data_IF_616286077838
#
_entry.id   IF_616286077838
#
_cell.length_a   1.000
_cell.length_b   1.000
_cell.length_c   1.000
_cell.angle_alpha   90.00
_cell.angle_beta   90.00
_cell.angle_gamma   90.00
#
_symmetry.space_group_name_H-M   'P 1'
#
loop_
_entity.id
_entity.type
_entity.pdbx_description
1 polymer ?
#
# COMPACT_ATOMS: atom_id res chain seq x y z
N UNK A 1 -19.87 35.06 5.56
CA UNK A 1 -18.34 35.77 5.18
C UNK A 1 -17.47 33.70 5.10
N UNK A 2 -17.00 33.82 4.13
CA UNK A 2 -16.19 32.10 3.85
C UNK A 2 -14.66 32.87 3.48
N UNK A 3 -14.17 31.91 4.64
CA UNK A 3 -12.49 31.99 4.27
C UNK A 3 -12.36 31.30 3.27
N UNK A 4 -11.37 32.07 2.61
CA UNK A 4 -10.14 31.75 1.31
C UNK A 4 -9.17 30.68 1.71
N UNK A 5 -8.87 29.42 1.62
CA UNK A 5 -8.26 28.84 0.96
C UNK A 5 -7.12 28.79 0.34
N UNK A 6 -5.54 29.40 0.19
CA UNK A 6 -5.35 29.84 -0.48
C UNK A 6 -4.08 28.46 -0.52
N UNK A 7 -3.19 28.43 -2.24
CA UNK A 7 -2.74 27.62 -2.46
C UNK A 7 -0.84 27.90 -1.70
N UNK A 8 -0.60 27.12 -0.98
CA UNK A 8 0.87 27.59 -0.04
C UNK A 8 1.45 27.66 -1.31
N UNK A 9 2.06 26.26 -2.16
CA UNK A 9 2.62 26.26 -2.80
C UNK A 9 2.54 25.12 -3.93
N UNK A 10 2.98 25.20 -5.21
CA UNK A 10 2.82 24.22 -6.30
C UNK A 10 4.28 23.58 -6.56
N UNK A 11 4.36 22.18 -6.36
CA UNK A 11 5.63 21.31 -6.94
C UNK A 11 5.22 20.79 -7.80
N UNK A 12 6.35 20.81 -8.53
CA UNK A 12 6.47 19.90 -10.12
C UNK A 12 7.86 19.14 -10.18
N UNK A 13 7.57 17.48 -10.82
CA UNK A 13 8.54 17.11 -10.88
C UNK A 13 8.18 15.52 -11.79
N UNK A 14 7.37 15.23 -11.48
CA UNK A 14 6.42 14.37 -12.11
C UNK A 14 6.08 14.66 -13.66
N UNK A 15 6.14 13.19 -14.17
CA UNK A 15 6.33 13.59 -15.69
C UNK A 15 5.18 13.52 -16.56
N UNK A 16 3.89 12.33 -15.59
CA UNK A 16 2.54 12.12 -15.95
C UNK A 16 1.83 12.72 -14.48
N UNK A 17 0.48 11.98 -14.70
CA UNK A 17 -0.02 12.13 -13.54
C UNK A 17 -0.25 11.62 -12.46
N UNK A 18 -0.41 11.96 -11.35
CA UNK A 18 0.13 11.72 -9.99
C UNK A 18 -1.49 11.26 -9.07
N UNK A 19 -1.93 9.87 -9.25
CA UNK A 19 -2.77 9.13 -8.81
C UNK A 19 -2.52 9.12 -7.22
N UNK A 20 -1.94 8.75 -6.52
CA UNK A 20 -1.66 8.60 -4.76
C UNK A 20 -0.57 9.80 -4.31
N UNK A 21 -0.73 10.21 -3.31
CA UNK A 21 -0.49 11.13 -2.41
C UNK A 21 -0.62 10.88 -0.90
N UNK A 22 0.61 10.80 0.21
CA UNK A 22 0.30 10.71 1.23
C UNK A 22 1.62 11.38 1.67
N UNK A 23 1.54 11.59 3.11
CA UNK A 23 2.57 12.43 4.20
C UNK A 23 2.86 11.33 4.66
N UNK A 24 4.14 11.86 5.16
CA UNK A 24 4.45 10.42 6.05
C UNK A 24 3.90 10.71 7.59
N UNK A 25 4.41 9.73 8.40
CA UNK A 25 3.60 9.58 10.09
C UNK A 25 4.03 11.15 10.60
N UNK A 26 5.28 11.99 10.28
CA UNK A 26 5.70 13.34 11.14
C UNK A 26 5.29 14.35 10.07
N UNK A 27 4.85 14.43 9.29
CA UNK A 27 4.16 15.57 9.00
C UNK A 27 5.26 16.12 8.00
N UNK A 28 7.09 15.73 7.83
CA UNK A 28 8.01 16.14 6.97
C UNK A 28 8.43 15.64 5.60
N UNK A 29 7.53 14.83 5.21
CA UNK A 29 7.88 13.82 4.08
C UNK A 29 6.25 13.58 3.43
N UNK A 30 5.93 14.24 2.13
CA UNK A 30 5.06 13.87 1.08
C UNK A 30 5.54 12.54 0.40
N UNK A 31 4.60 11.54 -0.02
CA UNK A 31 5.22 10.81 -1.00
C UNK A 31 4.01 10.75 -1.85
N UNK A 32 4.74 10.49 -3.39
CA UNK A 32 3.66 10.67 -4.36
C UNK A 32 3.96 9.10 -5.42
N UNK A 33 3.09 8.84 -5.74
CA UNK A 33 3.23 7.80 -6.87
C UNK A 33 2.16 8.13 -7.98
N UNK A 34 2.88 8.13 -9.50
CA UNK A 34 2.18 7.94 -10.97
C UNK A 34 2.50 7.48 -11.71
N UNK A 35 1.51 7.80 -12.65
CA UNK A 35 1.21 7.03 -13.80
C UNK A 35 3.12 6.99 -14.83
N UNK A 36 4.05 8.10 -14.39
CA UNK A 36 5.49 7.64 -14.47
C UNK A 36 6.32 6.65 -14.16
N UNK A 37 5.45 5.66 -13.40
CA UNK A 37 6.01 4.38 -12.41
C UNK A 37 7.08 5.14 -11.74
N UNK A 38 7.23 6.08 -11.40
CA UNK A 38 7.60 6.33 -10.24
C UNK A 38 7.34 7.27 -8.87
N UNK A 39 7.92 6.34 -7.46
CA UNK A 39 7.63 7.01 -6.83
C UNK A 39 8.57 7.72 -5.80
N UNK A 40 8.15 8.86 -5.67
CA UNK A 40 9.33 10.59 -5.13
C UNK A 40 8.58 10.85 -4.05
N UNK A 41 9.62 10.99 -2.88
CA UNK A 41 9.88 11.71 -1.85
C UNK A 41 10.28 13.00 -2.18
N UNK A 42 9.26 14.11 -1.43
CA UNK A 42 9.37 15.55 -1.53
C UNK A 42 9.44 15.78 0.18
N UNK A 43 10.14 16.78 0.96
CA UNK A 43 10.10 17.71 1.52
C UNK A 43 8.94 18.55 1.53
N UNK A 44 8.05 18.70 3.11
CA UNK A 44 6.61 19.29 3.15
C UNK A 44 7.43 20.65 3.37
N UNK A 45 8.40 20.91 3.73
CA UNK A 45 9.07 22.13 4.57
C UNK A 45 9.50 22.99 2.96
N UNK A 46 10.10 22.63 1.88
CA UNK A 46 10.55 23.92 0.87
C UNK A 46 10.46 23.01 -0.65
N UNK A 47 9.02 21.56 -0.51
CA UNK A 47 9.00 21.02 -1.69
C UNK A 47 10.31 20.31 -2.43
N UNK A 48 11.25 20.33 -1.79
CA UNK A 48 12.89 19.94 -2.32
C UNK A 48 12.06 17.86 -3.15
N UNK A 49 13.02 17.78 -4.13
CA UNK A 49 12.73 16.34 -4.05
C UNK A 49 13.72 15.93 -3.24
N UNK A 50 13.54 14.77 -2.48
CA UNK A 50 14.32 13.94 -1.45
C UNK A 50 14.54 12.69 -2.42
N UNK A 51 13.94 11.97 -3.01
CA UNK A 51 14.76 10.80 -3.44
C UNK A 51 12.88 10.16 -4.53
N UNK A 52 13.98 9.66 -5.55
CA UNK A 52 13.13 9.02 -6.46
C UNK A 52 13.27 7.12 -6.31
N UNK A 53 12.06 6.95 -6.24
CA UNK A 53 12.32 5.49 -5.80
C UNK A 53 11.84 4.78 -7.26
N UNK A 54 12.86 3.72 -8.03
CA UNK A 54 12.78 3.32 -8.82
C UNK A 54 11.97 1.55 -8.71
N UNK A 55 11.78 1.27 -9.62
CA UNK A 55 11.49 -0.29 -10.21
C UNK A 55 10.33 -0.66 -10.57
N UNK A 56 9.02 -0.06 -10.80
CA UNK A 56 7.79 -0.27 -11.01
C UNK A 56 7.82 -0.27 -12.50
N UNK A 57 7.10 -1.08 -13.25
CA UNK A 57 7.04 -0.87 -14.94
C UNK A 57 5.83 -0.31 -15.49
N UNK A 58 4.91 -0.04 -14.44
CA UNK A 58 3.40 0.51 -14.99
C UNK A 58 2.84 1.63 -13.74
N UNK A 59 2.30 2.33 -13.83
CA UNK A 59 1.33 3.14 -13.31
C UNK A 59 1.62 2.66 -11.67
N UNK A 60 1.90 3.73 -10.52
CA UNK A 60 1.64 3.58 -9.21
C UNK A 60 0.00 3.58 -9.01
N UNK A 61 -0.59 2.15 -8.44
CA UNK A 61 -2.14 2.63 -8.07
C UNK A 61 -2.04 3.29 -6.85
N UNK A 62 -1.32 2.24 -5.50
CA UNK A 62 -1.40 2.70 -4.47
C UNK A 62 -0.50 2.69 -3.27
N UNK A 63 -0.14 3.57 -2.43
CA UNK A 63 1.11 3.05 -1.69
C UNK A 63 0.59 3.67 -0.13
N UNK A 64 1.31 2.71 1.02
CA UNK A 64 1.32 3.00 2.28
C UNK A 64 2.48 2.96 3.00
N UNK A 65 2.42 3.33 3.81
CA UNK A 65 3.61 3.54 4.91
C UNK A 65 3.08 3.08 6.39
N UNK A 66 4.33 2.16 6.71
CA UNK A 66 4.20 1.22 7.71
C UNK A 66 4.02 2.28 9.41
N UNK A 67 3.39 1.59 10.47
CA UNK A 67 3.14 2.61 11.70
C UNK A 67 4.55 2.91 11.84
N UNK A 68 5.82 2.36 12.05
CA UNK A 68 6.58 2.87 12.24
C UNK A 68 7.77 4.13 11.58
N UNK A 69 6.85 4.29 10.58
CA UNK A 69 7.61 5.21 10.01
C UNK A 69 8.78 5.00 9.43
N UNK A 70 9.41 3.97 9.09
CA UNK A 70 10.51 3.48 8.49
C UNK A 70 10.68 2.69 7.04
N UNK A 71 9.37 2.55 6.55
CA UNK A 71 8.94 1.35 5.61
C UNK A 71 8.26 1.99 4.71
N UNK A 72 7.82 2.46 2.89
CA UNK A 72 7.02 2.17 2.25
C UNK A 72 6.65 1.28 1.54
N UNK A 73 5.87 0.83 0.65
CA UNK A 73 4.60 0.00 0.24
C UNK A 73 4.15 0.58 -1.38
N UNK A 74 4.59 0.24 -2.37
CA UNK A 74 3.93 0.82 -3.67
C UNK A 74 3.06 -0.60 -4.00
N UNK A 75 2.05 -0.60 -4.69
CA UNK A 75 1.50 -0.95 -5.56
C UNK A 75 1.01 -0.62 -6.99
N UNK A 76 1.39 -1.36 -7.89
CA UNK A 76 0.81 -0.97 -9.52
C UNK A 76 0.72 -2.03 -10.25
N UNK A 77 0.20 -1.59 -11.57
CA UNK A 77 -0.57 -2.02 -12.53
C UNK A 77 0.06 -3.07 -13.19
N UNK A 78 1.85 -3.09 -12.68
CA UNK A 78 2.88 -4.39 -13.15
C UNK A 78 2.73 -5.39 -12.31
N UNK A 79 1.41 -5.50 -11.31
CA UNK A 79 0.73 -6.36 -10.54
C UNK A 79 1.90 -6.98 -9.26
N UNK A 80 3.17 -6.08 -8.90
CA UNK A 80 4.13 -5.85 -8.28
C UNK A 80 3.48 -5.34 -6.96
N UNK A 81 4.02 -5.31 -5.69
CA UNK A 81 4.33 -4.40 -4.78
C UNK A 81 5.69 -4.52 -4.31
N UNK A 82 5.97 -3.02 -4.31
CA UNK A 82 7.73 -3.00 -3.82
C UNK A 82 7.97 -2.40 -2.84
N UNK A 83 8.80 -2.57 -1.62
CA UNK A 83 8.79 -2.22 -0.46
C UNK A 83 10.49 -1.52 -0.32
N UNK A 84 10.08 -0.28 0.29
CA UNK A 84 11.44 0.34 0.16
C UNK A 84 11.66 1.08 1.76
N UNK A 85 12.82 1.15 2.49
CA UNK A 85 13.39 1.56 3.60
C UNK A 85 13.09 3.22 3.20
N UNK A 86 12.67 3.72 3.80
CA UNK A 86 12.56 4.91 4.31
C UNK A 86 13.63 6.20 4.85
N UNK A 87 15.13 5.14 5.39
CA UNK A 87 16.04 5.95 5.75
C UNK A 87 17.08 6.03 4.91
N UNK A 88 17.18 4.77 3.84
CA UNK A 88 17.52 4.65 2.78
C UNK A 88 17.56 4.45 1.61
N UNK A 89 16.31 4.85 1.36
CA UNK A 89 15.40 4.54 0.41
C UNK A 89 16.25 3.01 -0.92
N UNK A 90 16.80 2.33 -0.11
CA UNK A 90 16.97 1.20 -0.25
C UNK A 90 15.87 0.15 -0.61
N UNK A 91 15.83 -0.48 -1.74
CA UNK A 91 14.65 -1.96 -1.85
C UNK A 91 14.90 -2.82 -0.78
N UNK A 92 13.75 -3.33 0.29
CA UNK A 92 13.86 -4.30 0.61
C UNK A 92 13.31 -5.47 0.26
N UNK A 93 11.97 -5.19 -0.44
CA UNK A 93 11.17 -6.59 -0.93
C UNK A 93 10.47 -6.26 -2.08
N UNK A 94 9.98 -7.29 -2.64
CA UNK A 94 9.19 -7.31 -3.90
C UNK A 94 8.50 -8.68 -3.57
N UNK A 95 7.19 -8.17 -3.76
CA UNK A 95 6.16 -8.92 -3.41
C UNK A 95 5.29 -9.47 -4.78
N UNK A 96 5.22 -10.59 -5.40
CA UNK A 96 4.46 -11.57 -6.47
C UNK A 96 3.57 -12.25 -6.31
N UNK A 97 2.16 -11.68 -6.39
CA UNK A 97 1.31 -12.54 -5.95
C UNK A 97 -0.40 -12.51 -6.30
N UNK A 98 -0.57 -11.16 -7.15
CA UNK A 98 -1.86 -10.36 -7.76
C UNK A 98 -1.44 -10.84 -9.57
N UNK A 99 -2.71 -11.81 -10.25
CA UNK A 99 -2.52 -12.10 -11.36
C UNK A 99 -3.20 -10.48 -11.98
N UNK A 100 -3.63 -9.76 -11.69
CA UNK A 100 -4.21 -8.19 -12.30
C UNK A 100 -3.37 -6.89 -11.45
N UNK A 101 -4.04 -6.09 -11.91
CA UNK A 101 -3.46 -5.14 -11.25
C UNK A 101 -3.42 -4.63 -9.83
N UNK A 102 -2.82 -3.92 -9.03
CA UNK A 102 -3.12 -4.03 -7.42
C UNK A 102 -3.47 -2.68 -8.15
N UNK A 103 -4.87 -2.78 -6.99
CA UNK A 103 -6.00 -1.68 -6.58
C UNK A 103 -5.44 -1.20 -5.17
N UNK A 104 -5.51 -1.25 -4.13
CA UNK A 104 -4.92 -0.91 -2.58
C UNK A 104 -3.89 -2.30 -2.03
N UNK A 105 -3.66 -0.89 -0.84
CA UNK A 105 -2.14 -1.46 -0.55
C UNK A 105 -2.20 -1.10 0.85
N UNK A 106 -2.42 -1.52 2.28
CA UNK A 106 -2.44 -1.31 3.45
C UNK A 106 -1.72 -2.02 4.60
N UNK A 107 -0.96 -1.24 5.50
CA UNK A 107 -0.39 -1.93 6.11
C UNK A 107 -1.07 -2.02 7.71
N UNK A 108 -1.08 -3.38 8.07
CA UNK A 108 -1.85 -3.09 9.50
C UNK A 108 -1.22 -2.47 10.91
N UNK A 109 -2.16 -1.81 11.52
CA UNK A 109 -1.92 -1.48 12.38
C UNK A 109 -1.46 -1.94 13.57
N UNK A 110 -1.65 -3.42 13.57
CA UNK A 110 -1.73 -4.16 14.99
C UNK A 110 -0.53 -4.93 14.34
N UNK A 111 0.51 -4.97 15.76
CA UNK A 111 1.75 -5.97 15.78
C UNK A 111 1.55 -6.92 16.59
N UNK A 112 1.38 -8.29 16.45
CA UNK A 112 1.71 -9.10 17.14
C UNK A 112 2.75 -9.56 17.87
N UNK A 113 3.25 -9.57 18.53
CA UNK A 113 5.11 -9.55 19.04
C UNK A 113 5.68 -8.99 18.00
N UNK A 114 6.98 -9.54 17.42
CA UNK A 114 7.49 -9.09 16.03
C UNK A 114 6.79 -9.11 14.51
N UNK A 115 5.15 -9.72 14.75
CA UNK A 115 4.97 -10.14 13.40
C UNK A 115 4.34 -9.24 12.87
N UNK A 116 4.34 -8.14 11.71
CA UNK A 116 3.86 -7.12 10.72
C UNK A 116 3.39 -7.41 9.72
N UNK A 117 2.00 -7.41 9.26
CA UNK A 117 1.11 -7.39 8.22
C UNK A 117 1.12 -5.86 7.32
N UNK A 118 0.81 -6.84 6.06
CA UNK A 118 0.30 -5.83 4.77
C UNK A 118 -0.76 -6.43 4.32
N UNK A 119 -1.96 -6.08 3.83
CA UNK A 119 -3.17 -6.22 2.52
C UNK A 119 -2.62 -5.30 1.39
N UNK A 120 -2.97 -6.51 0.47
CA UNK A 120 -2.70 -5.36 -0.91
C UNK A 120 -4.34 -6.08 -1.10
N UNK A 121 -5.19 -6.00 -2.51
CA UNK A 121 -6.18 -5.87 -3.43
C UNK A 121 -6.31 -5.81 -4.75
N UNK A 122 -6.20 -6.79 -5.36
CA UNK A 122 -6.35 -6.93 -6.80
C UNK A 122 -7.43 -6.72 -7.66
N UNK A 123 -7.55 -6.41 -9.09
CA UNK A 123 -7.98 -6.01 -9.86
C UNK A 123 -8.30 -7.86 -10.27
N UNK A 124 -7.75 -8.45 -10.02
CA UNK A 124 -7.89 -10.18 -10.16
C UNK A 124 -9.02 -10.64 -9.04
N UNK A 125 -9.77 -10.14 -8.00
CA UNK A 125 -10.53 -10.04 -7.38
C UNK A 125 -10.18 -10.59 -6.20
N UNK A 126 -8.68 -10.85 -5.19
CA UNK A 126 -8.20 -11.10 -4.73
C UNK A 126 -7.74 -10.37 -3.75
N UNK A 127 -7.93 -10.49 -2.38
CA UNK A 127 -7.18 -10.24 -0.92
C UNK A 127 -5.68 -10.59 -0.77
N UNK A 128 -4.53 -10.42 -0.80
CA UNK A 128 -3.26 -10.98 -0.31
C UNK A 128 -2.99 -10.57 1.03
N UNK A 129 -2.80 -11.56 1.43
CA UNK A 129 -1.81 -10.80 2.73
C UNK A 129 -0.78 -10.98 2.98
N UNK A 130 0.45 -10.21 3.31
CA UNK A 130 1.59 -10.32 3.29
C UNK A 130 1.88 -10.09 5.15
N UNK A 131 3.11 -11.36 5.08
CA UNK A 131 4.11 -10.79 6.65
C UNK A 131 4.93 -11.04 6.52
N UNK A 132 5.78 -10.56 7.75
CA UNK A 132 7.08 -10.01 7.94
C UNK A 132 7.26 -10.24 9.40
N UNK A 133 8.50 -10.69 9.89
CA UNK A 133 9.73 -9.99 10.90
C UNK A 133 9.50 -8.83 11.26
N UNK A 134 9.54 -8.01 11.91
CA UNK A 134 10.25 -6.65 11.73
C UNK A 134 11.67 -6.66 12.89
N UNK A 135 12.16 -7.77 13.48
CA UNK A 135 13.48 -7.39 13.88
C UNK A 135 14.83 -8.13 12.79
N UNK A 136 14.39 -9.38 12.10
CA UNK A 136 14.85 -10.09 11.05
C UNK A 136 14.64 -9.72 9.62
N UNK A 137 13.76 -9.05 9.40
CA UNK A 137 13.19 -8.09 8.60
C UNK A 137 13.04 -9.22 7.28
N UNK A 138 12.80 -10.56 7.68
CA UNK A 138 12.64 -11.87 6.83
C UNK A 138 11.31 -11.77 6.64
N UNK A 139 11.02 -11.89 5.34
CA UNK A 139 9.78 -11.73 4.26
C UNK A 139 8.95 -13.08 4.07
N UNK A 140 8.07 -13.62 4.76
CA UNK A 140 6.96 -14.80 4.21
C UNK A 140 7.27 -14.59 2.67
N UNK A 141 7.49 -16.31 2.26
CA UNK A 141 8.07 -16.52 0.37
C UNK A 141 6.28 -16.80 -0.66
N UNK A 142 5.52 -16.39 0.49
CA UNK A 142 4.11 -16.63 -0.27
C UNK A 142 2.69 -15.59 0.47
N UNK A 143 2.09 -15.02 -0.21
CA UNK A 143 0.84 -14.56 0.46
C UNK A 143 0.10 -15.56 1.20
N UNK A 144 -0.68 -14.98 2.07
CA UNK A 144 -2.17 -15.95 2.35
C UNK A 144 -3.01 -14.93 1.55
N UNK A 145 -3.48 -15.89 0.23
CA UNK A 145 -4.86 -15.31 -0.67
C UNK A 145 -5.89 -16.00 0.00
N UNK A 146 -6.55 -14.42 0.02
CA UNK A 146 -8.64 -14.46 0.50
C UNK A 146 -8.89 -14.83 -1.04
N UNK A 147 -9.76 -15.42 -1.15
CA UNK A 147 -11.02 -15.46 -2.35
C UNK A 147 -12.44 -16.22 -2.34
N UNK A 148 -13.03 -15.07 -2.17
CA UNK A 148 -14.11 -15.87 -1.75
C UNK A 148 -15.52 -16.02 -3.14
N UNK A 149 -15.71 -16.96 -3.62
CA UNK A 149 -16.52 -17.98 -4.37
C UNK A 149 -16.02 -16.93 -5.81
N UNK A 150 -15.32 -17.60 -6.55
CA UNK A 150 -14.52 -17.01 -7.68
C UNK A 150 -16.02 -16.72 -8.95
N UNK A 151 -16.13 -15.32 -8.77
CA UNK A 151 -17.38 -15.04 -9.80
C UNK A 151 -16.02 -14.09 -10.83
N UNK A 152 -16.17 -14.65 -12.36
CA UNK A 152 -15.31 -14.14 -13.09
C UNK A 152 -15.59 -11.97 -13.39
N UNK A 153 -14.63 -11.22 -13.47
CA UNK A 153 -14.68 -9.74 -13.93
C UNK A 153 -14.84 -9.31 -12.22
N UNK A 154 -14.88 -9.73 -11.39
CA UNK A 154 -15.07 -9.00 -9.90
C UNK A 154 -14.46 -8.93 -9.39
N UNK A 155 -14.05 -7.46 -9.35
CA UNK A 155 -12.27 -6.89 -8.69
C UNK A 155 -12.57 -6.48 -7.49
N UNK A 156 -11.13 -6.47 -6.77
CA UNK A 156 -11.41 -5.72 -4.88
C UNK A 156 -10.91 -4.67 -5.46
N UNK A 157 -11.43 -3.30 -5.11
CA UNK A 157 -10.98 -2.33 -5.28
C UNK A 157 -10.41 -1.42 -4.16
N UNK A 158 -10.56 -1.27 -2.82
CA UNK A 158 -10.14 -0.98 -1.92
C UNK A 158 -10.40 -1.78 -0.34
N UNK A 159 -9.26 -1.40 0.31
CA UNK A 159 -9.44 -1.64 1.69
C UNK A 159 -8.98 -0.93 2.48
N UNK A 160 -9.39 -1.22 3.78
CA UNK A 160 -9.41 -0.35 5.09
C UNK A 160 -9.60 -1.15 6.45
N UNK A 161 -8.52 -1.25 6.96
CA UNK A 161 -7.80 -1.72 8.18
C UNK A 161 -9.11 -0.65 9.26
N UNK A 162 -9.53 -1.87 10.22
CA UNK A 162 -10.24 -1.15 11.74
C UNK A 162 -9.20 -0.34 12.11
N UNK A 163 -9.13 0.70 12.72
CA UNK A 163 -8.20 1.25 14.16
C UNK A 163 -7.80 0.10 14.96
N UNK A 164 -6.64 -0.47 15.30
CA UNK A 164 -6.34 -1.49 16.19
C UNK A 164 -6.09 -2.87 15.30
N UNK A 165 -6.80 -3.26 14.00
CA UNK A 165 -6.06 -3.73 13.23
C UNK A 165 -7.05 -5.75 13.17
N UNK A 166 -7.67 -5.22 14.41
CA UNK A 166 -8.85 -6.94 14.24
C UNK A 166 -9.40 -7.26 13.36
N UNK A 167 -9.89 -6.07 12.23
CA UNK A 167 -10.98 -6.46 11.14
C UNK A 167 -10.27 -5.17 10.06
N UNK A 168 -10.53 -6.29 8.84
CA UNK A 168 -10.55 -5.41 7.31
C UNK A 168 -11.62 -5.19 6.54
N UNK A 169 -11.93 -4.39 6.21
CA UNK A 169 -13.32 -3.81 5.18
C UNK A 169 -12.70 -3.74 4.10
N UNK A 170 -13.30 -4.50 3.25
CA UNK A 170 -12.71 -4.34 1.54
C UNK A 170 -14.22 -4.04 0.71
N UNK A 171 -14.04 -3.38 -0.40
CA UNK A 171 -14.69 -2.94 -1.24
C UNK A 171 -14.68 -3.41 -2.52
N UNK A 172 -15.79 -3.83 -3.10
CA UNK A 172 -15.86 -4.67 -4.59
C UNK A 172 -16.50 -4.28 -5.63
N UNK A 173 -16.65 -4.23 -7.04
CA UNK A 173 -17.43 -4.03 -8.08
C UNK A 173 -18.32 -5.20 -8.15
N UNK A 174 -18.60 -6.13 -6.99
CA UNK A 174 -19.91 -6.87 -7.15
C UNK A 174 -21.02 -6.24 -6.56
N UNK A 175 -20.78 -4.82 -6.10
CA UNK A 175 -21.43 -3.98 -5.15
C UNK A 175 -21.67 -4.29 -3.50
N UNK A 176 -20.58 -5.70 -3.03
CA UNK A 176 -20.34 -6.53 -1.81
C UNK A 176 -18.99 -5.29 -0.61
N UNK A 177 -19.54 -5.11 0.69
CA UNK A 177 -18.81 -4.49 1.27
C UNK A 177 -18.47 -6.02 2.14
N UNK A 178 -16.95 -6.30 1.88
CA UNK A 178 -16.79 -7.51 2.93
C UNK A 178 -15.90 -7.43 3.95
N UNK A 179 -16.25 -8.39 5.39
CA UNK A 179 -15.43 -7.48 6.53
C UNK A 179 -14.78 -9.08 7.08
N UNK A 180 -13.83 -8.97 6.88
CA UNK A 180 -12.51 -10.04 7.16
C UNK A 180 -12.31 -9.72 8.41
N UNK A 181 -12.05 -10.84 9.17
CA UNK A 181 -11.61 -10.79 10.58
C UNK A 181 -10.44 -11.41 10.71
N UNK A 182 -8.76 -10.74 11.17
CA UNK A 182 -7.42 -10.88 10.87
C UNK A 182 -7.08 -11.99 11.78
N UNK A 183 -7.90 -12.20 12.69
CA UNK A 183 -7.43 -12.98 13.92
C UNK A 183 -7.71 -14.37 13.91
N UNK A 184 -8.73 -14.82 12.46
CA UNK A 184 -8.82 -16.02 12.82
C UNK A 184 -8.49 -17.07 11.67
N UNK A 185 -7.45 -16.09 10.39
CA UNK A 185 -6.76 -16.67 9.77
C UNK A 185 -5.60 -17.87 10.25
N UNK A 186 -5.82 -18.25 11.40
CA UNK A 186 -4.61 -19.55 12.42
C UNK A 186 -5.83 -20.54 12.03
N UNK A 187 -6.84 -20.61 11.65
CA UNK A 187 -7.90 -21.68 11.97
C UNK A 187 -8.44 -22.36 10.59
N UNK A 188 -7.86 -22.16 9.94
CA UNK A 188 -8.00 -22.53 7.99
C UNK A 188 -7.29 -22.91 7.79
N UNK A 189 -6.05 -23.85 8.08
CA UNK A 189 -5.44 -24.80 8.27
C UNK A 189 -6.27 -26.22 8.26
N UNK A 190 -7.56 -26.85 7.57
CA UNK A 190 -7.56 -28.05 7.37
C UNK A 190 -7.65 -27.78 5.46
#
# INVERSE_FOLDING_TARGET
MYQHIRIHRRILGHLAAVYYVAFDRTGHRIFTGSDDCLVKIWSTHNGRLLATLQGHSAEISDMAVNYENTMIAAGSCDKMIRVWCLRTCAPVAVFQGHTGSITSLQFSPMVKGSMCHMVSTGADGTVCFWQWDAYSMKFSNWPVKFTEKYRPGVQMLRSSFRVGGTFLATGSTDHVIRMVFFLALKHLKK
#
